data_IF_173071126028
#
_entry.id   IF_173071126028
#
_cell.length_a   1.000
_cell.length_b   1.000
_cell.length_c   1.000
_cell.angle_alpha   90.00
_cell.angle_beta   90.00
_cell.angle_gamma   90.00
#
_symmetry.space_group_name_H-M   'P 1'
#
loop_
_entity.id
_entity.type
_entity.pdbx_description
1 polymer ?
#
# COMPACT_ATOMS: atom_id res chain seq x y z
N UNK A 1 -13.24 2.70 -7.45
CA UNK A 1 -12.81 3.67 -6.02
C UNK A 1 -13.79 3.57 -5.24
N UNK A 2 -15.48 3.61 -5.18
CA UNK A 2 -16.06 3.05 -3.77
C UNK A 2 -15.41 2.08 -2.61
N UNK A 3 -14.55 0.79 -3.36
CA UNK A 3 -13.64 -0.08 -2.27
C UNK A 3 -12.70 0.82 -2.06
N UNK A 4 -12.12 1.49 -2.24
CA UNK A 4 -10.88 2.46 -1.90
C UNK A 4 -11.44 3.62 -1.08
N UNK A 5 -12.43 3.91 -1.04
CA UNK A 5 -12.97 4.57 -0.33
C UNK A 5 -13.52 4.14 1.23
N UNK A 6 -14.42 3.10 1.17
CA UNK A 6 -14.14 2.23 2.32
C UNK A 6 -13.20 1.73 2.76
N UNK A 7 -12.11 1.20 2.37
CA UNK A 7 -11.21 1.12 3.32
C UNK A 7 -10.12 2.42 3.57
N UNK A 8 -10.34 3.49 2.84
CA UNK A 8 -9.79 4.79 3.42
C UNK A 8 -10.66 4.84 4.98
N UNK A 9 -11.71 4.29 4.64
CA UNK A 9 -12.63 5.00 5.96
C UNK A 9 -12.27 4.37 7.25
N UNK A 10 -11.63 2.62 6.83
CA UNK A 10 -11.23 2.22 7.72
C UNK A 10 -9.85 2.05 8.19
N UNK A 11 -9.38 2.40 7.33
CA UNK A 11 -7.90 3.30 8.05
C UNK A 11 -7.83 4.37 9.14
N UNK A 12 -9.17 5.27 8.82
CA UNK A 12 -9.25 6.64 9.66
C UNK A 12 -9.91 5.70 10.75
N UNK A 13 -10.58 5.01 10.53
CA UNK A 13 -11.18 4.41 12.32
C UNK A 13 -10.30 3.60 12.93
N UNK A 14 -9.37 2.85 12.01
CA UNK A 14 -8.46 2.35 13.59
C UNK A 14 -7.49 3.45 13.87
N UNK A 15 -7.13 4.16 13.55
CA UNK A 15 -6.48 5.12 13.76
C UNK A 15 -7.23 7.18 13.92
N UNK A 16 -7.98 7.01 14.84
CA UNK A 16 -8.92 8.43 14.40
C UNK A 16 -8.37 9.50 14.69
N UNK A 17 -6.93 9.70 15.71
CA UNK A 17 -7.18 10.93 15.88
C UNK A 17 -5.56 11.34 15.67
N UNK A 18 -4.80 10.54 14.61
CA UNK A 18 -3.80 10.82 13.92
C UNK A 18 -3.26 10.33 12.25
N UNK A 19 -3.88 8.91 12.36
CA UNK A 19 -4.11 8.26 10.70
C UNK A 19 -2.57 7.69 11.23
N UNK A 20 -2.53 7.66 9.79
CA UNK A 20 -1.18 6.88 9.77
C UNK A 20 0.13 7.45 9.61
N UNK A 21 -0.18 9.08 9.65
CA UNK A 21 0.73 9.53 9.17
C UNK A 21 1.09 10.61 8.35
N UNK A 22 1.81 11.74 8.24
CA UNK A 22 1.11 12.54 6.45
C UNK A 22 2.13 11.31 5.62
N UNK A 23 1.53 11.44 4.57
CA UNK A 23 2.11 10.58 3.40
C UNK A 23 2.48 8.96 3.42
N UNK A 24 1.82 8.53 4.47
CA UNK A 24 1.76 7.25 4.71
C UNK A 24 0.70 6.37 4.39
N UNK A 25 -0.15 6.99 3.37
CA UNK A 25 -1.43 6.38 3.10
C UNK A 25 -1.69 4.86 2.72
N UNK A 26 -0.60 4.55 1.37
CA UNK A 26 -0.21 3.22 1.59
C UNK A 26 0.15 2.30 2.54
N UNK A 27 0.87 2.77 3.97
CA UNK A 27 0.98 1.61 4.93
C UNK A 27 -0.44 1.46 5.54
N UNK A 28 -1.50 2.19 5.73
CA UNK A 28 -2.59 1.93 6.00
C UNK A 28 -3.10 0.87 4.79
N UNK A 29 -2.92 1.09 3.18
CA UNK A 29 -3.48 0.53 2.33
C UNK A 29 -3.47 -0.94 1.77
N UNK A 30 -2.20 -0.72 2.56
CA UNK A 30 -1.35 -2.55 2.81
C UNK A 30 -1.67 -3.60 3.73
N UNK A 31 -2.57 -2.34 4.40
CA UNK A 31 -3.26 -3.71 5.51
C UNK A 31 -4.86 -3.24 5.25
N UNK A 32 -5.46 -2.82 4.28
CA UNK A 32 -6.59 -2.90 3.86
C UNK A 32 -6.73 -2.88 2.37
N UNK A 33 -6.19 -3.87 1.93
CA UNK A 33 -6.20 -3.45 0.08
C UNK A 33 -7.34 -3.96 -0.58
N UNK A 34 -7.69 -3.58 -1.79
CA UNK A 34 -8.64 -3.68 -2.71
C UNK A 34 -8.59 -4.92 -3.48
N UNK A 35 -9.29 -5.99 -3.66
CA UNK A 35 -8.74 -6.71 -5.18
C UNK A 35 -8.59 -6.53 -6.62
N UNK A 36 -7.56 -6.50 -7.01
CA UNK A 36 -7.43 -6.07 -8.12
C UNK A 36 -7.83 -7.20 -9.19
N UNK A 37 -8.69 -6.49 -10.31
CA UNK A 37 -9.81 -7.31 -10.80
C UNK A 37 -9.01 -7.01 -12.25
N UNK A 38 -9.12 -8.43 -12.79
CA UNK A 38 -8.33 -8.66 -14.31
C UNK A 38 -7.24 -8.44 -14.61
N UNK A 39 -6.24 -8.49 -12.87
CA UNK A 39 -4.95 -8.71 -13.25
C UNK A 39 -4.16 -10.01 -12.71
N UNK A 40 -2.87 -10.46 -13.00
CA UNK A 40 -2.54 -12.02 -12.45
C UNK A 40 -2.46 -11.79 -11.23
N UNK A 41 -2.54 -10.96 -10.19
CA UNK A 41 -2.38 -10.90 -8.60
C UNK A 41 -3.65 -10.77 -8.30
N UNK A 42 -4.67 -11.25 -7.64
CA UNK A 42 -5.80 -10.84 -6.71
C UNK A 42 -5.33 -9.14 -5.58
N UNK A 43 -4.07 -9.65 -4.90
CA UNK A 43 -3.93 -8.22 -4.08
C UNK A 43 -2.56 -7.63 -4.68
N UNK A 44 -2.79 -7.51 -6.27
CA UNK A 44 -1.87 -6.64 -6.96
C UNK A 44 -1.86 -5.26 -6.85
N UNK A 45 -3.52 -4.80 -6.63
CA UNK A 45 -3.42 -3.18 -6.59
C UNK A 45 -2.72 -2.71 -5.57
N UNK A 46 -2.47 -1.45 -5.90
CA UNK A 46 -1.57 -0.42 -4.51
C UNK A 46 -1.97 0.68 -4.98
N UNK A 47 -2.26 1.73 -4.22
CA UNK A 47 -2.84 2.96 -4.18
C UNK A 47 -2.12 3.82 -3.41
N UNK A 48 -1.41 5.22 -3.48
CA UNK A 48 -0.59 5.57 -2.44
C UNK A 48 -2.08 6.84 -1.82
N UNK A 49 -2.72 6.99 -2.60
CA UNK A 49 -3.98 7.66 -2.81
C UNK A 49 -5.30 7.63 -2.76
N UNK A 50 -6.21 7.62 -1.72
CA UNK A 50 -7.69 7.71 -1.57
C UNK A 50 -8.69 7.72 -2.55
N UNK A 51 -7.95 8.72 -3.73
CA UNK A 51 -8.89 9.54 -5.07
C UNK A 51 -9.72 10.21 -3.97
N UNK A 52 -9.45 10.69 -3.11
CA UNK A 52 -10.79 11.72 -2.57
C UNK A 52 -9.55 12.35 -1.29
N UNK A 53 -9.52 14.11 -1.37
CA UNK A 53 -8.48 14.60 -0.55
C UNK A 53 -9.05 14.60 1.01
N UNK A 54 -10.50 14.65 1.25
CA UNK A 54 -10.32 14.13 2.77
C UNK A 54 -10.47 13.00 3.09
N UNK A 55 -10.79 11.62 2.41
CA UNK A 55 -10.28 10.58 2.95
C UNK A 55 -8.85 9.94 2.82
N UNK A 56 -8.00 11.06 1.98
CA UNK A 56 -6.61 10.94 2.35
C UNK A 56 -6.34 11.57 3.81
N UNK A 57 -7.22 12.44 3.90
CA UNK A 57 -6.50 13.31 4.83
C UNK A 57 -7.10 12.34 6.31
N UNK A 58 -8.23 12.38 6.65
CA UNK A 58 -8.72 11.33 7.39
C UNK A 58 -7.65 9.83 7.70
N UNK A 59 -7.23 9.49 6.55
CA UNK A 59 -6.97 7.97 6.65
C UNK A 59 -5.07 8.60 7.00
N UNK A 60 -4.31 9.85 7.36
CA UNK A 60 -2.94 9.63 6.98
C UNK A 60 -2.89 10.92 8.14
N UNK A 61 -4.16 11.79 8.92
CA UNK A 61 -3.97 12.75 9.87
C UNK A 61 -5.17 12.60 10.58
N UNK A 62 -6.00 10.76 10.79
CA UNK A 62 -7.47 10.96 11.74
C UNK A 62 -7.90 12.08 11.28
N UNK A 63 -8.86 12.29 11.89
CA UNK A 63 -10.11 12.87 12.09
C UNK A 63 -10.00 14.37 12.24
N UNK A 64 -8.83 14.77 13.16
CA UNK A 64 -8.73 15.75 13.76
C UNK A 64 -7.72 16.72 12.62
N UNK A 65 -7.25 15.93 11.99
CA UNK A 65 -6.47 16.74 10.34
C UNK A 65 -7.32 16.91 9.44
N UNK A 66 -8.32 15.63 9.40
CA UNK A 66 -9.72 16.15 8.14
C UNK A 66 -10.18 17.18 8.43
N UNK A 67 -10.40 17.58 9.47
CA UNK A 67 -11.30 19.07 10.45
C UNK A 67 -10.62 19.84 10.09
N UNK A 68 -9.59 20.10 10.54
CA UNK A 68 -8.57 20.78 10.20
C UNK A 68 -8.51 21.46 8.53
N UNK A 69 -8.57 20.93 7.72
CA UNK A 69 -8.31 20.48 6.27
C UNK A 69 -9.44 20.98 5.87
N UNK A 70 -10.68 20.60 6.57
CA UNK A 70 -12.22 20.77 5.98
C UNK A 70 -12.13 22.11 6.69
N UNK A 71 -11.91 22.85 7.66
CA UNK A 71 -12.24 24.04 8.38
C UNK A 71 -11.29 24.93 7.37
N UNK A 72 -10.15 24.83 6.75
CA UNK A 72 -9.47 25.58 6.07
C UNK A 72 -9.73 25.90 4.53
N UNK A 73 -10.51 24.58 4.70
CA UNK A 73 -11.28 24.57 2.96
C UNK A 73 -12.68 25.52 2.99
N UNK A 74 -13.20 25.21 4.04
CA UNK A 74 -14.59 26.19 4.10
C UNK A 74 -14.09 27.51 4.49
N UNK A 75 -12.80 27.85 4.94
CA UNK A 75 -12.48 29.30 5.54
C UNK A 75 -12.45 29.89 4.06
N UNK A 76 -11.63 29.17 3.10
CA UNK A 76 -11.61 29.83 1.75
C UNK A 76 -12.80 29.88 0.96
N UNK A 77 -13.42 29.24 1.04
CA UNK A 77 -14.88 29.26 0.46
C UNK A 77 -15.58 30.35 0.88
N UNK A 78 -15.52 30.47 2.30
CA UNK A 78 -16.19 31.89 2.89
C UNK A 78 -15.67 32.98 2.28
N UNK A 79 -14.41 32.79 2.49
CA UNK A 79 -13.35 33.89 1.46
C UNK A 79 -13.84 34.37 0.83
N UNK A 80 -14.10 33.73 -0.67
CA UNK A 80 -14.90 34.33 -1.94
C UNK A 80 -15.95 34.60 -1.39
N UNK A 81 -17.17 33.73 -1.00
CA UNK A 81 -18.43 34.26 -0.71
C UNK A 81 -18.41 36.28 -0.35
N UNK A 82 -17.04 36.18 0.22
CA UNK A 82 -16.91 37.56 0.78
C UNK A 82 -16.83 38.91 -0.34
N UNK A 83 -16.10 38.17 -1.44
CA UNK A 83 -15.39 39.60 -2.49
C UNK A 83 -16.30 40.16 -3.33
N UNK A 84 -16.90 40.96 -3.09
CA UNK A 84 -18.39 41.48 -3.86
C UNK A 84 -17.63 42.59 -4.92
N UNK A 85 -16.48 42.21 -5.15
CA UNK A 85 -15.95 42.97 -7.04
C UNK A 85 -16.07 41.95 -7.58
N UNK A 86 -17.11 42.74 -8.90
CA UNK A 86 -17.46 42.10 -9.97
C UNK A 86 -16.56 42.59 -11.16
N UNK A 87 -15.26 41.28 -10.88
CA UNK A 87 -13.96 41.94 -11.95
C UNK A 87 -14.29 40.28 -12.47
N UNK A 88 -14.29 40.35 -14.22
CA UNK A 88 -14.29 39.36 -14.87
C UNK A 88 -13.30 38.17 -14.59
N UNK A 89 -12.03 38.44 -13.91
CA UNK A 89 -10.85 37.54 -13.83
C UNK A 89 -11.57 36.71 -12.20
N UNK A 90 -11.36 37.48 -11.36
CA UNK A 90 -11.88 37.39 -10.14
C UNK A 90 -13.23 35.96 -10.00
N UNK A 91 -14.03 36.40 -10.79
CA UNK A 91 -15.38 35.50 -11.05
C UNK A 91 -14.93 34.16 -11.46
N UNK A 92 -14.06 34.21 -12.89
CA UNK A 92 -13.69 33.34 -13.10
C UNK A 92 -12.75 32.15 -12.57
N UNK A 93 -11.53 33.02 -11.59
CA UNK A 93 -11.10 32.35 -10.51
C UNK A 93 -11.84 31.71 -9.50
N UNK A 94 -12.92 32.40 -8.62
CA UNK A 94 -13.62 31.93 -7.87
C UNK A 94 -14.23 30.52 -8.56
N UNK A 95 -14.88 30.64 -9.46
CA UNK A 95 -16.07 29.40 -10.21
C UNK A 95 -14.93 28.46 -10.17
N UNK A 96 -13.74 29.04 -11.01
CA UNK A 96 -12.28 27.50 -10.98
C UNK A 96 -12.21 27.13 -9.34
N UNK A 97 -11.96 27.62 -8.66
CA UNK A 97 -11.40 27.67 -7.43
C UNK A 97 -12.75 26.39 -6.58
N UNK A 98 -14.87 26.80 -6.56
CA UNK A 98 -15.35 25.92 -6.61
C UNK A 98 -15.75 24.59 -7.17
N UNK A 99 -15.42 24.69 -8.43
CA UNK A 99 -15.23 23.26 -9.40
C UNK A 99 -14.40 22.96 -8.69
N UNK A 100 -12.92 22.75 -8.55
CA UNK A 100 -11.93 22.16 -8.18
C UNK A 100 -12.16 22.03 -6.67
N UNK A 101 -13.07 22.73 -5.76
CA UNK A 101 -13.14 22.00 -4.52
C UNK A 101 -14.16 20.80 -4.62
N UNK A 102 -14.99 20.92 -5.60
CA UNK A 102 -16.02 19.97 -5.57
C UNK A 102 -14.80 18.57 -6.31
N UNK A 103 -13.77 18.57 -7.03
CA UNK A 103 -13.33 17.47 -7.91
C UNK A 103 -12.20 17.03 -6.63
N UNK A 104 -11.75 18.04 -5.88
CA UNK A 104 -10.70 17.62 -4.54
C UNK A 104 -11.85 16.33 -3.28
N UNK A 105 -13.41 16.71 -3.34
CA UNK A 105 -14.23 15.80 -2.55
C UNK A 105 -14.02 14.20 -3.28
N UNK A 106 -13.41 14.04 -4.48
CA UNK A 106 -13.44 13.00 -5.39
C UNK A 106 -12.70 12.07 -6.03
N UNK A 107 -11.25 13.20 -5.86
CA UNK A 107 -10.23 12.64 -6.56
C UNK A 107 -8.56 13.38 -5.87
N UNK A 108 -7.83 12.94 -6.75
CA UNK A 108 -6.49 13.30 -5.58
C UNK A 108 -5.74 14.56 -6.29
N UNK A 109 -6.77 15.06 -6.58
CA UNK A 109 -6.37 16.59 -7.86
C UNK A 109 -4.90 17.60 -6.40
N UNK A 110 -4.91 17.77 -5.86
CA UNK A 110 -3.71 18.36 -4.80
C UNK A 110 -2.50 17.39 -4.69
N UNK A 111 -2.53 16.19 -4.91
CA UNK A 111 -1.42 15.59 -5.01
C UNK A 111 -0.79 15.40 -6.29
N UNK A 112 -1.15 16.06 -7.05
CA UNK A 112 -0.44 16.73 -8.47
C UNK A 112 -0.33 17.68 -8.37
N UNK A 113 1.31 18.07 -8.15
CA UNK A 113 1.87 19.53 -8.39
C UNK A 113 1.27 21.02 -8.48
N UNK A 114 1.10 20.50 -10.76
CA UNK A 114 0.59 21.46 -11.07
C UNK A 114 -0.85 21.62 -10.39
N UNK A 115 -1.88 21.07 -10.40
CA UNK A 115 -3.17 20.84 -10.25
C UNK A 115 -3.58 21.81 -8.76
N UNK A 116 -2.48 21.73 -8.01
CA UNK A 116 -2.44 22.09 -6.29
C UNK A 116 -2.04 23.61 -6.84
N UNK A 117 -0.63 23.67 -7.77
CA UNK A 117 -0.68 25.15 -7.89
C UNK A 117 -1.85 26.46 -8.54
N UNK A 118 -2.69 25.64 -8.99
CA UNK A 118 -3.79 26.40 -9.86
C UNK A 118 -4.43 26.51 -9.55
N UNK A 119 -4.77 25.62 -7.99
CA UNK A 119 -5.54 25.45 -7.08
C UNK A 119 -5.62 26.71 -6.28
N UNK A 120 -4.94 26.51 -5.89
CA UNK A 120 -3.84 27.90 -4.94
C UNK A 120 -4.01 29.00 -5.52
N UNK A 121 -3.36 29.51 -6.99
CA UNK A 121 -3.50 30.45 -7.48
C UNK A 121 -4.83 31.08 -7.81
N UNK A 122 -5.87 30.14 -8.33
CA UNK A 122 -7.11 30.47 -8.36
C UNK A 122 -7.80 30.98 -7.26
N UNK A 123 -7.65 30.23 -5.88
CA UNK A 123 -7.81 31.25 -4.47
C UNK A 123 -7.29 32.49 -4.19
N UNK A 124 -6.11 32.48 -5.07
CA UNK A 124 -4.97 34.11 -4.54
C UNK A 124 -5.83 35.03 -5.71
N UNK A 125 -5.82 34.67 -6.73
CA UNK A 125 -6.50 35.48 -8.28
C UNK A 125 -7.97 35.94 -7.80
N UNK A 126 -8.59 35.03 -7.01
CA UNK A 126 -10.17 35.54 -6.77
C UNK A 126 -10.40 36.50 -5.44
N UNK A 127 -9.20 36.60 -4.80
CA UNK A 127 -8.89 37.68 -3.93
C UNK A 127 -9.67 36.90 -2.47
N UNK A 128 -9.20 35.59 -2.39
CA UNK A 128 -9.85 35.29 -1.00
C UNK A 128 -8.72 35.84 0.26
N UNK A 129 -9.29 36.51 0.84
CA UNK A 129 -8.48 37.50 1.81
C UNK A 129 -9.29 37.40 2.95
N UNK A 130 -8.29 36.83 3.98
CA UNK A 130 -9.52 36.71 5.24
C UNK A 130 -10.23 38.20 5.96
N UNK A 131 -11.59 37.51 6.27
CA UNK A 131 -12.36 39.15 6.21
C UNK A 131 -11.50 39.19 8.01
N UNK A 132 -10.74 40.35 8.08
CA UNK A 132 -11.04 40.69 9.47
C UNK A 132 -10.73 40.23 10.62
N UNK A 133 -10.02 39.02 10.63
CA UNK A 133 -9.40 38.05 11.20
C UNK A 133 -8.23 38.19 12.57
N UNK A 134 -8.21 38.21 13.64
CA UNK A 134 -6.64 38.08 14.38
C UNK A 134 -5.98 37.82 13.98
N UNK A 135 -4.78 38.34 13.50
CA UNK A 135 -3.38 37.88 12.81
C UNK A 135 -3.02 36.61 13.82
N UNK A 136 -2.83 35.59 13.36
CA UNK A 136 -1.88 34.15 13.93
C UNK A 136 -0.63 34.81 14.55
N UNK A 137 -0.62 34.41 15.86
CA UNK A 137 0.72 35.10 16.81
C UNK A 137 1.81 34.57 15.50
N UNK A 138 2.85 35.34 15.00
CA UNK A 138 4.17 35.29 14.33
C UNK A 138 4.89 33.47 14.55
N UNK A 139 4.75 33.14 16.13
CA UNK A 139 5.02 31.72 16.23
C UNK A 139 3.81 30.62 15.95
N UNK A 140 2.52 31.04 15.96
CA UNK A 140 1.91 29.83 15.32
C UNK A 140 2.10 29.80 13.59
N UNK A 141 2.57 31.00 12.97
CA UNK A 141 3.01 30.32 11.82
C UNK A 141 4.30 30.11 10.98
N UNK A 142 4.78 30.08 12.07
CA UNK A 142 6.59 30.22 12.24
C UNK A 142 6.32 28.42 12.28
N UNK A 143 5.73 28.15 13.51
CA UNK A 143 5.25 26.89 14.01
C UNK A 143 4.56 25.91 12.84
N UNK A 144 3.73 26.43 12.16
CA UNK A 144 3.04 25.49 10.95
C UNK A 144 4.15 25.56 10.11
N UNK A 145 4.71 26.59 9.86
CA UNK A 145 6.00 25.93 8.45
C UNK A 145 6.99 25.19 8.30
N UNK A 146 7.03 24.83 9.90
CA UNK A 146 8.10 24.11 10.57
C UNK A 146 7.65 22.84 10.36
N UNK A 147 6.89 22.72 11.31
CA UNK A 147 5.52 21.38 11.05
C UNK A 147 5.33 20.98 9.62
N UNK A 148 5.36 21.79 8.69
CA UNK A 148 4.97 21.58 7.25
C UNK A 148 6.46 21.53 6.40
N UNK A 149 7.45 21.98 6.70
CA UNK A 149 8.89 21.15 6.21
C UNK A 149 9.43 20.19 7.17
N UNK A 150 9.03 19.74 7.90
CA UNK A 150 9.17 18.99 9.20
C UNK A 150 8.68 17.39 8.70
N UNK A 151 7.35 17.51 8.29
CA UNK A 151 7.24 16.24 7.63
C UNK A 151 7.70 15.79 6.37
N UNK A 152 8.65 16.24 5.65
CA UNK A 152 9.71 15.97 4.84
C UNK A 152 10.70 15.33 5.15
N UNK A 153 11.11 15.62 6.44
CA UNK A 153 12.70 15.31 7.03
C UNK A 153 12.78 13.79 7.23
N UNK A 154 11.31 12.70 7.67
CA UNK A 154 11.92 11.70 7.89
C UNK A 154 12.43 10.77 6.83
N UNK A 155 11.77 11.16 5.43
CA UNK A 155 12.15 10.75 4.69
C UNK A 155 13.12 10.91 4.09
N UNK A 156 13.79 11.99 4.22
CA UNK A 156 14.76 12.01 4.00
C UNK A 156 16.01 11.80 4.79
N UNK A 157 15.59 11.47 6.04
CA UNK A 157 16.44 11.02 6.97
C UNK A 157 16.66 9.37 6.67
N UNK A 158 15.63 8.54 6.24
CA UNK A 158 15.53 7.00 6.18
C UNK A 158 16.57 6.58 4.83
N UNK A 159 17.89 7.16 5.05
CA UNK A 159 18.61 6.98 3.99
C UNK A 159 19.16 4.90 3.52
N UNK A 160 18.96 4.14 4.35
CA UNK A 160 19.20 3.02 4.98
C UNK A 160 18.01 2.51 5.23
N UNK A 161 17.97 0.77 5.19
CA UNK A 161 16.75 0.11 5.34
C UNK A 161 16.09 0.15 7.31
N UNK A 162 17.53 -0.04 7.66
CA UNK A 162 17.50 -0.34 9.35
C UNK A 162 17.01 0.59 9.82
N UNK A 163 17.29 2.46 9.50
CA UNK A 163 17.04 3.82 9.94
C UNK A 163 15.78 3.41 9.52
N UNK A 164 15.14 2.94 8.16
CA UNK A 164 13.79 3.60 7.86
C UNK A 164 12.52 2.93 8.49
N UNK A 165 13.36 0.79 9.04
CA UNK A 165 12.48 0.08 9.87
C UNK A 165 12.34 1.22 11.15
N UNK A 166 13.28 1.84 11.39
CA UNK A 166 12.98 2.27 13.03
C UNK A 166 12.03 3.84 12.94
N UNK A 167 12.20 4.88 11.54
CA UNK A 167 11.42 5.73 11.33
C UNK A 167 10.05 6.21 11.07
N UNK A 168 9.89 4.48 10.17
CA UNK A 168 8.81 4.02 9.67
C UNK A 168 8.18 2.49 10.08
N UNK A 169 7.97 2.55 11.48
CA UNK A 169 7.79 1.47 12.10
C UNK A 169 6.49 0.36 11.33
N UNK A 170 5.30 1.46 10.97
CA UNK A 170 4.15 0.35 10.38
C UNK A 170 4.52 0.02 8.76
N UNK A 171 5.95 0.35 8.36
CA UNK A 171 6.22 0.59 6.43
C UNK A 171 6.73 -0.67 6.85
N UNK A 172 6.16 -2.19 6.03
CA UNK A 172 6.54 -3.34 5.36
C UNK A 172 7.90 -3.21 4.59
N UNK A 173 8.52 -2.27 4.23
CA UNK A 173 9.22 -2.50 3.30
C UNK A 173 10.53 -2.54 3.65
N UNK A 174 10.67 -1.46 4.71
CA UNK A 174 11.55 -1.66 5.23
C UNK A 174 12.57 -2.84 5.44
N UNK A 175 11.40 -3.82 5.98
CA UNK A 175 11.97 -4.67 6.72
C UNK A 175 12.17 -6.08 5.50
N UNK A 176 11.33 -5.79 4.68
CA UNK A 176 11.41 -6.68 2.99
C UNK A 176 12.87 -6.07 2.84
N UNK A 177 13.55 -5.07 2.25
CA UNK A 177 14.86 -4.88 1.86
C UNK A 177 15.92 -5.84 3.24
N UNK A 178 15.68 -5.57 4.05
CA UNK A 178 16.26 -6.08 5.42
C UNK A 178 16.36 -7.79 4.99
N UNK A 179 15.05 -8.13 4.82
CA UNK A 179 15.20 -9.73 4.96
C UNK A 179 15.71 -9.95 3.84
N UNK A 180 15.81 -9.49 2.21
CA UNK A 180 16.26 -9.72 1.07
C UNK A 180 17.88 -10.05 1.36
N UNK A 181 18.15 -9.06 2.26
CA UNK A 181 19.67 -8.82 2.52
C UNK A 181 20.20 -9.40 3.08
N UNK A 182 19.23 -10.17 3.95
CA UNK A 182 19.95 -11.47 5.12
C UNK A 182 19.92 -12.78 4.23
N UNK A 183 18.84 -13.15 3.78
CA UNK A 183 18.85 -13.96 2.84
C UNK A 183 20.04 -14.42 1.70
N UNK A 184 20.48 -13.05 1.26
CA UNK A 184 21.53 -12.71 0.32
C UNK A 184 22.69 -13.69 0.60
N UNK A 185 22.58 -12.95 1.82
CA UNK A 185 23.76 -13.19 3.40
C UNK A 185 24.13 -14.44 4.10
N UNK A 186 22.96 -15.41 4.10
CA UNK A 186 22.70 -16.65 4.20
C UNK A 186 22.14 -16.50 5.96
N UNK A 187 21.52 -15.78 6.27
CA UNK A 187 21.40 -15.30 7.43
C UNK A 187 19.41 -15.85 7.88
N UNK A 188 19.70 -16.69 7.81
CA UNK A 188 18.21 -17.54 7.55
C UNK A 188 17.27 -17.61 8.85
N UNK A 189 17.60 -17.39 9.63
CA UNK A 189 17.01 -17.25 10.63
C UNK A 189 16.22 -15.78 10.98
N UNK A 190 17.65 -14.46 10.64
CA UNK A 190 17.22 -13.50 10.64
C UNK A 190 16.07 -13.03 9.78
N UNK A 191 16.23 -13.56 8.48
CA UNK A 191 15.47 -13.38 7.34
C UNK A 191 13.84 -13.60 7.82
N UNK A 192 14.00 -14.97 8.39
CA UNK A 192 12.61 -15.23 8.78
C UNK A 192 11.84 -14.54 9.80
N UNK A 193 12.75 -14.11 10.53
CA UNK A 193 11.93 -13.21 11.60
C UNK A 193 11.80 -11.51 11.09
N UNK A 194 12.41 -11.27 10.34
CA UNK A 194 12.17 -9.79 9.40
C UNK A 194 10.88 -10.47 9.03
N UNK A 195 10.61 -11.08 7.61
CA UNK A 195 9.37 -11.46 6.70
C UNK A 195 8.36 -11.86 8.05
N UNK A 196 8.64 -12.56 9.19
CA UNK A 196 7.44 -12.76 9.90
C UNK A 196 7.23 -10.83 10.47
N UNK A 197 7.79 -10.12 10.48
CA UNK A 197 7.50 -8.53 10.94
C UNK A 197 6.81 -7.93 9.90
N UNK A 198 7.24 -8.31 8.61
CA UNK A 198 6.56 -7.57 7.26
C UNK A 198 4.78 -8.35 6.84
N UNK A 199 4.81 -9.49 7.14
CA UNK A 199 3.94 -10.20 6.94
C UNK A 199 2.66 -9.86 8.08
N UNK A 200 2.71 -8.90 9.30
CA UNK A 200 2.23 -8.62 10.35
C UNK A 200 1.97 -7.38 9.84
N UNK A 201 2.64 -6.61 8.87
CA UNK A 201 2.24 -5.17 8.41
C UNK A 201 1.17 -4.81 7.37
N UNK A 202 1.67 -6.29 6.46
CA UNK A 202 1.18 -6.33 5.00
C UNK A 202 0.68 -7.91 5.09
N UNK A 203 -0.74 -7.96 5.72
CA UNK A 203 -1.17 -9.64 5.88
C UNK A 203 -1.63 -10.36 4.60
N UNK A 204 -1.66 -8.91 3.74
CA UNK A 204 -2.53 -9.65 2.11
C UNK A 204 -0.88 -10.04 1.15
N UNK A 205 -0.05 -9.62 1.52
CA UNK A 205 0.73 -9.98 0.86
C UNK A 205 1.62 -11.43 0.60
N UNK A 206 1.17 -12.20 -0.27
CA UNK A 206 1.70 -13.49 -0.29
C UNK A 206 2.75 -13.96 -0.44
N UNK A 207 3.58 -12.83 -0.77
CA UNK A 207 5.07 -13.11 -1.04
C UNK A 207 5.90 -13.36 0.28
N UNK A 208 5.38 -12.81 1.71
CA UNK A 208 5.87 -13.29 2.51
C UNK A 208 6.11 -14.15 3.06
N UNK A 209 4.41 -15.09 3.32
CA UNK A 209 4.62 -16.28 3.87
C UNK A 209 5.00 -17.24 2.85
N UNK A 210 5.68 -17.20 1.70
CA UNK A 210 6.11 -17.91 0.22
C UNK A 210 7.48 -17.99 0.65
N UNK A 211 8.35 -16.79 0.75
CA UNK A 211 9.73 -16.58 1.28
C UNK A 211 9.86 -17.12 2.74
N UNK A 212 9.28 -17.42 3.96
CA UNK A 212 9.10 -18.00 4.62
C UNK A 212 9.18 -19.80 4.72
N UNK A 213 8.34 -20.28 3.42
CA UNK A 213 8.15 -21.44 3.33
C UNK A 213 9.40 -21.76 2.40
N UNK A 214 10.11 -21.18 1.83
CA UNK A 214 11.10 -20.90 1.28
C UNK A 214 12.38 -21.59 1.73
N UNK A 215 12.79 -20.67 2.82
CA UNK A 215 13.62 -20.53 4.12
C UNK A 215 13.35 -22.22 4.87
N UNK A 216 12.01 -22.27 5.32
CA UNK A 216 11.94 -23.48 6.07
C UNK A 216 11.92 -24.68 5.39
N UNK A 217 11.26 -24.88 4.52
CA UNK A 217 12.11 -26.36 3.22
C UNK A 217 13.41 -26.18 2.81
N UNK A 218 14.40 -25.06 3.16
CA UNK A 218 16.16 -24.97 2.97
C UNK A 218 16.68 -25.83 4.27
N UNK A 219 15.59 -25.64 5.61
CA UNK A 219 15.92 -26.34 6.57
C UNK A 219 15.63 -27.56 6.97
N UNK A 220 14.80 -28.09 6.00
CA UNK A 220 14.02 -29.62 6.02
C UNK A 220 13.01 -29.62 6.71
N UNK A 221 12.84 -27.86 7.46
CA UNK A 221 11.29 -28.28 8.28
C UNK A 221 9.91 -28.11 7.17
N UNK A 222 9.96 -29.32 6.53
CA UNK A 222 8.47 -29.55 5.85
C UNK A 222 7.14 -29.42 6.19
N UNK A 223 6.58 -29.93 7.66
CA UNK A 223 5.55 -29.39 8.37
C UNK A 223 5.22 -27.67 7.79
N UNK A 224 6.68 -26.67 8.54
CA UNK A 224 6.03 -25.76 7.91
C UNK A 224 6.51 -24.82 6.86
N UNK A 225 6.69 -25.15 6.47
CA UNK A 225 7.10 -24.80 5.07
C UNK A 225 5.33 -25.25 3.91
N UNK A 226 4.47 -26.28 4.35
CA UNK A 226 3.76 -26.74 3.94
C UNK A 226 2.62 -25.75 4.28
N UNK A 227 2.17 -25.50 5.57
CA UNK A 227 1.66 -24.85 6.63
C UNK A 227 1.66 -22.78 5.39
N UNK A 228 3.16 -22.48 5.56
CA UNK A 228 3.63 -21.13 5.33
C UNK A 228 3.33 -21.20 3.50
N UNK A 229 3.76 -21.92 2.85
CA UNK A 229 3.04 -22.76 1.55
C UNK A 229 1.17 -22.40 1.10
N UNK A 230 0.51 -22.90 2.07
CA UNK A 230 -0.65 -22.70 2.30
C UNK A 230 -1.80 -21.45 2.21
N UNK A 231 -1.11 -20.63 3.47
CA UNK A 231 -1.10 -19.69 3.36
C UNK A 231 -0.78 -18.44 2.25
N UNK A 232 -0.31 -18.99 1.71
CA UNK A 232 0.67 -17.67 0.51
C UNK A 232 -0.83 -18.22 -0.44
N UNK A 233 -1.05 -19.70 -0.90
CA UNK A 233 -2.00 -19.93 -1.93
C UNK A 233 -3.51 -19.68 -1.47
N UNK A 234 -3.66 -19.12 -0.12
CA UNK A 234 -5.07 -18.84 0.50
C UNK A 234 -5.08 -17.76 -0.12
N UNK A 235 -3.88 -16.71 0.07
CA UNK A 235 -4.48 -15.03 -0.06
C UNK A 235 -4.20 -15.10 -1.51
N UNK A 236 -2.91 -15.67 -2.29
CA UNK A 236 -3.37 -15.78 -3.86
C UNK A 236 -3.12 -16.91 -4.50
N UNK A 237 -4.76 -17.71 -4.97
CA UNK A 237 -4.82 -19.02 -5.65
C UNK A 237 -3.81 -18.74 -6.81
N UNK A 238 -3.91 -17.77 -7.21
CA UNK A 238 -3.03 -18.02 -9.04
C UNK A 238 -0.80 -18.09 -8.36
N UNK A 239 -0.89 -18.20 -7.19
CA UNK A 239 0.36 -18.10 -7.06
C UNK A 239 0.88 -19.54 -6.92
N UNK A 240 1.68 -20.13 -8.74
CA UNK A 240 1.83 -20.92 -9.09
C UNK A 240 3.36 -21.61 -7.99
N UNK A 241 4.21 -20.63 -7.98
CA UNK A 241 5.16 -21.01 -7.15
C UNK A 241 5.65 -21.68 -6.06
N UNK A 242 4.38 -20.66 -5.03
CA UNK A 242 3.68 -21.32 -4.01
C UNK A 242 3.07 -22.60 -3.89
N UNK A 243 2.52 -23.24 -4.81
CA UNK A 243 1.53 -24.32 -4.89
C UNK A 243 2.69 -25.44 -5.28
N UNK A 244 3.66 -24.74 -6.09
CA UNK A 244 4.81 -25.86 -6.52
C UNK A 244 5.61 -25.99 -5.19
N UNK A 245 5.73 -25.22 -4.42
CA UNK A 245 6.78 -25.34 -3.21
C UNK A 245 5.78 -25.98 -2.41
N UNK A 246 4.46 -25.99 -1.88
CA UNK A 246 3.62 -26.67 -1.11
C UNK A 246 3.28 -28.28 -1.32
N UNK A 247 3.59 -28.55 -2.77
CA UNK A 247 3.35 -29.99 -3.28
C UNK A 247 4.45 -30.38 -3.35
N UNK A 248 5.56 -29.75 -3.34
CA UNK A 248 7.10 -30.47 -2.78
C UNK A 248 7.13 -30.34 -1.17
N UNK A 249 6.82 -30.25 -0.23
CA UNK A 249 6.45 -30.02 1.08
C UNK A 249 5.27 -31.38 1.90
N UNK A 250 4.18 -31.08 0.54
CA UNK A 250 3.59 -32.25 1.08
C UNK A 250 4.13 -33.93 0.40
N UNK A 251 4.96 -34.13 -0.68
CA UNK A 251 5.68 -35.24 -1.17
C UNK A 251 7.09 -35.69 -0.10
N UNK A 252 7.47 -34.48 0.77
CA UNK A 252 8.36 -34.87 1.95
C UNK A 252 7.66 -35.34 2.73
N UNK A 253 6.37 -34.55 3.27
CA UNK A 253 5.37 -35.46 4.13
C UNK A 253 5.06 -36.53 3.89
N UNK A 254 4.98 -37.47 2.75
CA UNK A 254 4.69 -38.14 2.31
C UNK A 254 3.28 -38.42 1.90
N UNK A 255 2.45 -37.41 1.83
CA UNK A 255 1.28 -36.83 1.60
C UNK A 255 0.73 -36.51 -0.14
N UNK A 256 1.53 -37.38 -0.68
CA UNK A 256 1.71 -37.42 -2.39
C UNK A 256 0.32 -37.22 -2.99
N UNK A 257 -1.37 -37.89 -2.61
CA UNK A 257 -2.01 -37.83 -3.64
C UNK A 257 -2.59 -36.11 -3.11
N UNK A 258 -2.42 -35.67 -2.33
CA UNK A 258 -2.46 -33.93 -2.17
C UNK A 258 -1.29 -33.04 -2.86
N UNK A 259 -0.17 -33.82 -2.79
CA UNK A 259 0.96 -32.76 -3.59
C UNK A 259 0.67 -33.00 -5.63
N UNK A 260 0.28 -34.11 -5.82
CA UNK A 260 -0.56 -34.09 -7.37
C UNK A 260 -1.50 -33.31 -7.38
N UNK A 261 -2.53 -33.31 -6.32
CA UNK A 261 -3.92 -32.60 -6.75
C UNK A 261 -3.06 -30.83 -6.79
N UNK A 262 -2.23 -30.54 -5.65
CA UNK A 262 -1.87 -29.11 -6.04
C UNK A 262 -1.09 -28.77 -7.82
N UNK A 263 -0.30 -29.77 -8.15
CA UNK A 263 0.50 -29.78 -9.18
C UNK A 263 -0.43 -29.96 -10.08
N UNK A 264 -1.67 -30.49 -9.96
CA UNK A 264 -3.10 -30.40 -11.43
C UNK A 264 -3.14 -29.43 -10.88
N UNK A 265 -3.70 -28.88 -9.98
CA UNK A 265 -4.28 -27.37 -9.88
C UNK A 265 -3.56 -26.01 -10.30
N UNK A 266 -1.56 -26.51 -10.63
CA UNK A 266 -0.60 -25.57 -11.34
C UNK A 266 -0.91 -25.71 -12.70
N UNK A 267 -1.11 -26.95 -13.58
CA UNK A 267 -1.60 -26.47 -15.13
C UNK A 267 -2.96 -26.17 -15.03
N UNK A 268 -3.95 -26.52 -14.33
CA UNK A 268 -5.37 -25.91 -14.72
C UNK A 268 -5.08 -24.22 -14.56
N UNK A 269 -4.70 -23.49 -13.66
CA UNK A 269 -3.97 -22.28 -13.55
C UNK A 269 -3.52 -22.02 -15.33
N UNK A 270 -2.36 -22.44 -15.30
CA UNK A 270 -1.56 -22.06 -16.52
C UNK A 270 -2.19 -22.31 -17.28
N UNK A 271 -3.30 -22.81 -17.68
CA UNK A 271 -4.06 -23.00 -19.00
C UNK A 271 -4.96 -21.99 -19.41
N UNK A 272 -5.09 -21.11 -17.61
CA UNK A 272 -5.80 -20.02 -18.46
C UNK A 272 -5.48 -18.63 -19.08
N UNK A 273 -5.75 -17.98 -19.58
CA UNK A 273 -5.09 -16.40 -20.14
C UNK A 273 -4.35 -15.34 -18.53
N UNK A 274 -3.49 -15.28 -18.91
CA UNK A 274 -3.15 -14.46 -17.63
C UNK A 274 -3.22 -13.11 -17.74
N UNK A 275 -4.28 -13.02 -16.50
CA UNK A 275 -4.61 -11.35 -16.23
C UNK A 275 -3.20 -10.63 -16.24
N UNK A 276 -3.61 -8.80 -15.93
CA UNK A 276 -2.69 -8.02 -16.66
C UNK A 276 -1.56 -8.00 -15.40
N UNK A 277 -0.41 -7.98 -15.94
CA UNK A 277 1.29 -7.71 -14.90
C UNK A 277 1.33 -5.78 -15.21
N UNK A 278 1.11 -5.57 -14.07
CA UNK A 278 1.51 -4.08 -13.49
C UNK A 278 2.59 -4.22 -12.91
N UNK A 279 3.23 -4.36 -11.90
CA UNK A 279 3.55 -4.45 -10.53
C UNK A 279 4.90 -5.58 -10.25
N UNK A 280 5.71 -5.38 -9.15
CA UNK A 280 6.63 -6.15 -9.47
C UNK A 280 5.67 -7.76 -8.49
N UNK A 281 4.56 -7.17 -7.71
CA UNK A 281 4.01 -8.25 -7.08
C UNK A 281 3.23 -9.18 -7.91
N UNK A 282 2.58 -8.64 -9.01
CA UNK A 282 1.83 -9.38 -9.93
C UNK A 282 2.97 -10.37 -10.80
N UNK A 283 4.09 -9.87 -10.99
CA UNK A 283 5.33 -10.79 -11.16
C UNK A 283 5.44 -12.12 -10.18
N UNK A 284 5.73 -11.53 -9.22
CA UNK A 284 6.18 -12.60 -8.24
C UNK A 284 5.37 -13.97 -8.28
N UNK A 285 3.70 -13.27 -8.31
CA UNK A 285 2.73 -14.27 -8.46
C UNK A 285 2.85 -14.73 -9.76
N UNK A 286 2.92 -14.40 -10.57
CA UNK A 286 3.19 -14.78 -11.97
C UNK A 286 4.09 -16.03 -12.56
N UNK A 287 4.99 -15.33 -12.26
CA UNK A 287 6.32 -16.14 -12.46
C UNK A 287 5.86 -17.79 -12.00
N UNK A 288 6.34 -18.46 -13.03
CA UNK A 288 6.75 -20.15 -13.23
C UNK A 288 7.72 -20.77 -13.37
N UNK A 289 8.78 -21.11 -12.27
CA UNK A 289 9.73 -22.18 -12.26
C UNK A 289 9.04 -23.66 -12.62
N UNK A 290 9.56 -24.15 -14.22
CA UNK A 290 9.26 -25.22 -14.79
C UNK A 290 10.31 -25.97 -14.44
N UNK A 291 11.47 -25.61 -13.83
CA UNK A 291 12.62 -26.37 -13.53
C UNK A 291 12.20 -27.29 -11.69
N UNK A 292 11.59 -25.90 -10.78
CA UNK A 292 10.92 -26.71 -9.81
C UNK A 292 9.98 -27.99 -9.96
N UNK A 293 8.59 -26.72 -10.94
CA UNK A 293 7.73 -28.15 -11.09
C UNK A 293 7.97 -29.05 -11.40
N UNK A 294 9.06 -29.79 -12.97
CA UNK A 294 9.21 -31.03 -13.26
C UNK A 294 10.07 -31.51 -12.24
N UNK A 295 10.84 -31.08 -11.55
CA UNK A 295 11.94 -31.92 -10.19
C UNK A 295 10.63 -32.26 -9.34
N UNK A 296 9.36 -31.42 -8.73
CA UNK A 296 8.46 -31.87 -8.13
C UNK A 296 7.44 -32.57 -8.31
N UNK A 297 7.16 -32.68 -9.61
CA UNK A 297 6.33 -34.03 -11.09
C UNK A 297 7.12 -35.54 -10.52
N UNK A 298 8.57 -35.22 -11.13
CA UNK A 298 9.09 -36.61 -10.89
C UNK A 298 9.20 -37.23 -9.24
N UNK A 299 8.93 -36.44 -8.52
CA UNK A 299 9.34 -37.00 -7.20
C UNK A 299 8.22 -37.26 -6.29
N UNK A 300 6.79 -36.93 -7.41
CA UNK A 300 5.48 -37.30 -6.70
C UNK A 300 5.04 -38.79 -7.44
N UNK A 301 6.10 -38.86 -8.76
CA UNK A 301 6.10 -40.47 -9.26
C UNK A 301 6.28 -41.19 -9.32
N UNK A 302 7.99 -41.08 -8.77
CA UNK A 302 8.64 -41.88 -7.60
C UNK A 302 7.80 -42.85 -6.95
N UNK A 303 7.52 -44.50 -6.93
CA UNK A 303 7.23 -45.57 -6.12
C UNK A 303 8.23 -44.80 -4.64
N UNK A 304 7.61 -45.43 -3.66
CA UNK A 304 7.69 -45.52 -2.17
C UNK A 304 9.18 -46.66 -2.17
N UNK A 305 10.56 -45.93 -2.09
CA UNK A 305 11.33 -46.40 -1.15
C UNK A 305 11.25 -47.18 0.25
#
# INVERSE_FOLDING_TARGET
>A
RPQIWRESLRIAEERPWFGEGPGSYLVGFRRHPVPALGTAARWGMWTEYAHSEFLQAAAETGWAGAALWLIGLGALLSALAASADAEPAREAAAAALAAMSVQVCVDNMLQLPALAFLFFSAGALAGARPRGGRRLPRAAAILGAVLALGAWIPRALARDPARAAVLFPADPLAREDLAYRAEKEGRLAEADALWTQAAARAPFDAVYPWRRAQIAAAEGRWADAESLAAVATALEPGFLNARILRAQALVRLGRRAQARAELDEVRRIRAQPLGYVYTGYDVAVSTFDSAQFARVEALTAAPRR
#
